data_IF_983033064926
#
_entry.id   IF_983033064926
#
_cell.length_a   1.000
_cell.length_b   1.000
_cell.length_c   1.000
_cell.angle_alpha   90.00
_cell.angle_beta   90.00
_cell.angle_gamma   90.00
#
_symmetry.space_group_name_H-M   'P 1'
#
loop_
_entity.id
_entity.type
_entity.pdbx_description
1 polymer ?
#
# COMPACT_ATOMS: atom_id res chain seq x y z
N UNK A 1 38.43 -40.56 54.60
CA UNK A 1 38.90 -42.11 54.55
C UNK A 1 37.93 -42.45 54.30
N UNK A 2 37.56 -43.26 53.20
CA UNK A 2 36.24 -43.78 53.46
C UNK A 2 34.70 -42.88 52.77
N UNK A 3 33.81 -42.92 51.97
CA UNK A 3 33.58 -44.11 50.90
C UNK A 3 32.33 -43.63 50.48
N UNK A 4 32.13 -44.24 49.26
CA UNK A 4 31.61 -44.28 47.85
C UNK A 4 30.32 -43.24 48.26
N UNK A 5 30.24 -42.80 46.62
CA UNK A 5 28.68 -42.44 46.24
C UNK A 5 28.35 -43.49 44.58
N UNK A 6 27.82 -44.25 44.40
CA UNK A 6 26.89 -44.05 43.20
C UNK A 6 26.53 -43.26 42.31
N UNK A 7 26.88 -43.30 41.13
CA UNK A 7 25.71 -42.43 40.46
C UNK A 7 24.97 -43.23 40.12
N UNK A 8 23.61 -42.47 40.46
CA UNK A 8 21.92 -42.79 39.58
C UNK A 8 21.91 -42.07 38.27
N UNK A 9 21.62 -43.38 37.55
CA UNK A 9 21.66 -42.60 35.83
C UNK A 9 20.05 -42.09 35.89
N UNK A 10 19.70 -40.88 35.18
CA UNK A 10 18.63 -40.30 34.63
C UNK A 10 18.58 -40.51 32.95
N UNK A 11 18.13 -41.51 32.02
CA UNK A 11 18.27 -41.20 30.63
C UNK A 11 17.84 -40.04 30.57
N UNK A 12 18.39 -38.94 29.82
CA UNK A 12 17.57 -37.77 28.61
C UNK A 12 17.10 -38.88 28.19
N UNK A 13 15.74 -37.82 27.71
CA UNK A 13 14.74 -38.80 26.57
C UNK A 13 14.85 -37.25 25.35
N UNK A 14 15.84 -37.55 24.47
CA UNK A 14 16.49 -36.29 23.72
C UNK A 14 15.07 -36.67 22.52
N UNK A 15 13.89 -35.84 22.62
CA UNK A 15 13.20 -35.38 21.64
C UNK A 15 13.65 -34.89 20.87
N UNK A 16 13.86 -35.26 19.23
CA UNK A 16 14.34 -35.03 18.08
C UNK A 16 13.18 -34.22 17.53
N UNK A 17 12.38 -33.44 17.53
CA UNK A 17 11.21 -32.62 16.92
C UNK A 17 11.88 -32.56 15.24
N UNK A 18 11.74 -33.59 14.68
CA UNK A 18 12.06 -33.63 13.05
C UNK A 18 11.14 -32.43 12.40
N UNK A 19 11.51 -31.68 12.58
CA UNK A 19 10.62 -30.01 11.28
C UNK A 19 10.21 -30.90 9.89
N UNK A 20 9.83 -31.81 9.88
CA UNK A 20 9.51 -31.61 8.79
C UNK A 20 8.38 -30.55 7.96
N UNK A 21 8.60 -29.78 6.89
CA UNK A 21 8.07 -28.87 6.13
C UNK A 21 6.88 -29.40 6.23
N UNK A 22 5.67 -29.31 6.72
CA UNK A 22 4.11 -29.20 6.70
C UNK A 22 3.43 -28.60 5.66
N UNK A 23 2.90 -28.86 4.69
CA UNK A 23 2.22 -28.65 3.97
C UNK A 23 0.83 -28.37 4.71
N UNK A 24 0.56 -27.12 4.65
CA UNK A 24 -0.79 -26.65 5.50
C UNK A 24 -1.69 -27.51 5.50
N UNK A 25 -2.66 -28.16 6.17
CA UNK A 25 -3.81 -28.91 6.04
C UNK A 25 -4.95 -27.83 5.35
N UNK A 26 -5.41 -28.33 4.42
CA UNK A 26 -6.83 -26.80 3.68
C UNK A 26 -7.25 -26.73 4.62
N UNK A 27 -7.78 -25.52 4.75
CA UNK A 27 -8.71 -25.02 5.19
C UNK A 27 -9.62 -24.56 4.68
N UNK A 28 -10.88 -23.71 5.20
CA UNK A 28 -11.60 -22.58 4.31
C UNK A 28 -10.56 -21.52 3.93
N UNK A 29 -10.81 -20.85 2.95
CA UNK A 29 -9.68 -20.08 2.70
C UNK A 29 -10.22 -18.56 3.12
N UNK A 30 -9.09 -18.16 3.73
CA UNK A 30 -9.19 -16.47 4.43
C UNK A 30 -9.09 -15.47 3.36
N UNK A 31 -9.69 -14.62 3.82
CA UNK A 31 -9.75 -13.37 2.73
C UNK A 31 -8.95 -12.07 3.63
N UNK A 32 -8.18 -11.75 2.67
CA UNK A 32 -7.15 -10.62 3.29
C UNK A 32 -7.39 -9.47 2.67
N UNK A 33 -7.16 -8.04 2.75
CA UNK A 33 -6.55 -7.12 2.17
C UNK A 33 -7.53 -6.53 0.92
N UNK A 34 -8.88 -6.84 1.23
CA UNK A 34 -10.44 -6.33 -0.06
C UNK A 34 -10.21 -4.51 0.35
N UNK A 35 -10.15 -4.44 -1.44
CA UNK A 35 -9.88 -3.05 -1.62
C UNK A 35 -10.56 -2.79 -2.80
N UNK A 36 -11.52 -2.09 -3.02
CA UNK A 36 -11.93 -1.34 -4.59
C UNK A 36 -10.70 -0.85 -5.04
N UNK A 37 -10.71 -0.82 -6.49
CA UNK A 37 -10.04 -0.04 -7.05
C UNK A 37 -10.60 -0.06 -8.59
N UNK A 38 -9.83 1.13 -9.54
CA UNK A 38 -10.70 0.96 -10.79
C UNK A 38 -11.59 1.14 -11.53
N UNK A 39 -11.89 2.39 -9.92
CA UNK A 39 -13.52 2.57 -10.77
C UNK A 39 -13.71 3.59 -11.47
N UNK A 40 -14.37 3.76 -12.17
CA UNK A 40 -15.34 4.71 -13.60
C UNK A 40 -16.19 4.67 -13.39
N UNK A 41 -16.83 5.95 -14.16
CA UNK A 41 -18.34 5.95 -13.89
C UNK A 41 -19.46 4.86 -14.26
N UNK A 42 -19.20 3.91 -14.83
CA UNK A 42 -19.76 2.82 -14.97
C UNK A 42 -19.50 1.51 -14.69
N UNK A 43 -18.30 0.97 -14.02
CA UNK A 43 -17.52 -0.26 -13.47
C UNK A 43 -17.18 0.41 -12.00
N UNK A 44 -16.38 -0.62 -11.54
CA UNK A 44 -15.12 -0.73 -10.54
C UNK A 44 -14.96 -2.14 -10.31
N UNK A 45 -13.79 -2.55 -10.18
CA UNK A 45 -12.87 -3.91 -9.28
C UNK A 45 -12.64 -3.71 -8.20
N UNK A 46 -12.66 -5.21 -7.36
CA UNK A 46 -12.10 -5.19 -6.52
C UNK A 46 -11.56 -6.36 -6.32
N UNK A 47 -10.26 -6.03 -5.13
CA UNK A 47 -8.98 -6.87 -5.40
C UNK A 47 -9.01 -7.38 -4.24
N UNK A 48 -7.99 -8.67 -3.80
CA UNK A 48 -7.90 -9.20 -2.16
C UNK A 48 -7.15 -10.46 -2.68
N UNK A 49 -6.69 -10.82 -1.37
CA UNK A 49 -5.56 -11.97 -0.86
C UNK A 49 -6.61 -13.04 -0.44
N UNK A 50 -6.23 -14.35 -1.06
CA UNK A 50 -6.99 -16.25 -0.47
C UNK A 50 -5.31 -16.21 0.54
N UNK A 51 -5.50 -17.17 1.40
CA UNK A 51 -4.98 -17.75 2.28
C UNK A 51 -3.80 -19.14 1.50
N UNK A 52 -5.16 -19.50 0.67
CA UNK A 52 -5.02 -20.68 -0.01
C UNK A 52 -4.93 -20.44 -2.00
N UNK A 53 -4.98 -21.21 -3.11
CA UNK A 53 -5.25 -20.97 -4.45
C UNK A 53 -6.89 -21.19 -4.17
N UNK A 54 -7.06 -20.36 -5.21
CA UNK A 54 -8.77 -20.23 -5.19
C UNK A 54 -9.09 -19.43 -6.54
N UNK A 55 -10.93 -19.20 -6.24
CA UNK A 55 -11.21 -18.64 -7.21
C UNK A 55 -12.09 -17.46 -6.81
N UNK A 56 -12.14 -16.52 -8.00
CA UNK A 56 -12.48 -15.02 -7.39
C UNK A 56 -14.23 -14.61 -7.82
N UNK A 57 -14.98 -14.53 -7.52
CA UNK A 57 -16.26 -14.18 -7.45
C UNK A 57 -16.53 -13.05 -6.94
N UNK A 58 -17.92 -12.24 -7.27
CA UNK A 58 -18.27 -11.18 -6.26
C UNK A 58 -19.80 -11.32 -6.69
N UNK A 59 -20.66 -10.70 -5.36
CA UNK A 59 -22.33 -10.18 -5.72
C UNK A 59 -22.26 -8.99 -5.02
N UNK A 60 -23.36 -8.27 -5.82
CA UNK A 60 -23.38 -7.17 -6.16
C UNK A 60 -24.91 -6.88 -5.90
N UNK A 61 -25.32 -5.74 -4.76
CA UNK A 61 -26.41 -5.33 -4.37
C UNK A 61 -26.24 -3.82 -4.14
N UNK A 62 -28.22 -3.51 -4.38
CA UNK A 62 -28.50 -2.01 -4.62
C UNK A 62 -28.53 -1.17 -3.00
N UNK A 63 -28.68 -1.93 -1.78
CA UNK A 63 -28.71 -1.58 -0.30
C UNK A 63 -27.61 -2.55 0.60
N UNK A 64 -27.48 -1.45 1.39
CA UNK A 64 -25.92 -1.99 2.36
C UNK A 64 -26.20 -3.34 3.52
N UNK A 65 -27.55 -4.08 3.88
CA UNK A 65 -28.30 -5.36 4.14
C UNK A 65 -27.75 -6.54 3.22
N UNK A 66 -27.31 -6.27 2.13
CA UNK A 66 -27.32 -7.29 1.30
C UNK A 66 -28.61 -8.14 0.70
N UNK A 67 -29.63 -7.42 0.74
CA UNK A 67 -31.14 -7.60 0.42
C UNK A 67 -31.51 -7.54 -0.98
N UNK A 68 -31.19 -6.94 -2.10
CA UNK A 68 -31.76 -6.51 -3.03
C UNK A 68 -30.56 -6.79 -4.28
N UNK A 69 -30.31 -8.00 -4.74
CA UNK A 69 -29.69 -7.91 -5.71
C UNK A 69 -29.17 -7.25 -7.12
N UNK A 70 -28.42 -6.61 -7.21
CA UNK A 70 -28.75 -5.80 -8.62
C UNK A 70 -28.42 -6.30 -9.86
N UNK A 71 -29.30 -5.97 -10.41
CA UNK A 71 -29.84 -7.01 -12.14
C UNK A 71 -29.09 -6.23 -12.73
N UNK A 72 -28.41 -7.15 -13.83
CA UNK A 72 -28.11 -6.10 -15.66
C UNK A 72 -26.60 -5.79 -15.33
N UNK A 73 -25.71 -5.59 -14.01
CA UNK A 73 -24.20 -5.84 -13.87
C UNK A 73 -23.82 -7.35 -14.55
N UNK A 74 -22.76 -6.80 -15.22
CA UNK A 74 -21.60 -8.26 -15.45
C UNK A 74 -20.37 -7.96 -14.47
N UNK A 75 -20.16 -9.72 -14.45
CA UNK A 75 -19.12 -9.96 -13.32
C UNK A 75 -18.20 -10.19 -13.98
N UNK A 76 -16.70 -10.16 -13.85
CA UNK A 76 -16.01 -10.52 -14.30
C UNK A 76 -14.56 -10.62 -13.38
N UNK A 77 -14.39 -12.28 -13.46
CA UNK A 77 -13.43 -12.76 -12.73
C UNK A 77 -11.63 -12.34 -13.34
N UNK A 78 -10.76 -12.41 -13.28
CA UNK A 78 -9.79 -11.78 -13.30
C UNK A 78 -9.82 -11.49 -14.93
N UNK A 79 -10.04 -10.19 -15.04
CA UNK A 79 -10.35 -9.42 -16.51
C UNK A 79 -8.57 -9.09 -17.10
N UNK A 80 -8.88 -9.82 -18.33
CA UNK A 80 -7.43 -9.53 -18.66
C UNK A 80 -7.47 -9.24 -20.32
N UNK A 81 -7.14 -8.27 -20.85
CA UNK A 81 -7.07 -7.43 -21.91
C UNK A 81 -6.52 -8.20 -22.80
N UNK A 82 -5.18 -9.28 -22.88
CA UNK A 82 -4.97 -9.75 -23.75
C UNK A 82 -5.21 -11.19 -23.62
N UNK A 83 -6.03 -11.48 -25.08
CA UNK A 83 -6.43 -12.49 -24.70
C UNK A 83 -5.68 -13.88 -24.61
N UNK A 84 -4.50 -13.78 -25.45
CA UNK A 84 -3.97 -15.06 -25.83
C UNK A 84 -3.11 -15.52 -24.43
N UNK A 85 -3.01 -14.70 -23.64
CA UNK A 85 -2.60 -14.71 -22.16
C UNK A 85 -3.55 -14.83 -21.30
N UNK A 86 -5.25 -14.17 -21.13
CA UNK A 86 -6.38 -14.62 -20.42
C UNK A 86 -5.98 -15.61 -19.23
N UNK A 87 -6.17 -17.12 -19.86
CA UNK A 87 -6.02 -18.30 -19.16
C UNK A 87 -4.71 -18.20 -18.38
N UNK A 88 -3.33 -17.98 -18.66
CA UNK A 88 -2.38 -17.96 -17.77
C UNK A 88 -2.07 -17.16 -17.00
N UNK A 89 -2.37 -16.05 -17.05
CA UNK A 89 -2.75 -14.76 -15.79
C UNK A 89 -3.80 -15.60 -15.12
N UNK A 90 -4.92 -15.92 -15.74
CA UNK A 90 -5.57 -16.41 -14.55
C UNK A 90 -5.52 -17.31 -13.52
N UNK A 91 -4.87 -18.41 -14.18
CA UNK A 91 -4.53 -19.62 -13.22
C UNK A 91 -3.10 -19.26 -12.84
N UNK A 92 -2.47 -18.43 -13.24
CA UNK A 92 -1.13 -18.02 -11.80
C UNK A 92 -2.14 -17.22 -10.96
N UNK A 93 -2.59 -15.99 -10.81
CA UNK A 93 -3.35 -15.71 -10.07
C UNK A 93 -3.90 -16.17 -9.02
N UNK A 94 -4.80 -16.82 -10.01
CA UNK A 94 -5.91 -18.10 -8.38
C UNK A 94 -5.04 -19.09 -7.95
N UNK A 95 -3.37 -19.45 -8.26
CA UNK A 95 -2.74 -19.89 -7.92
C UNK A 95 -1.86 -19.42 -6.66
N UNK A 96 -1.37 -18.48 -6.98
CA UNK A 96 -1.21 -17.01 -5.92
C UNK A 96 -2.12 -16.71 -4.68
N UNK A 97 -3.08 -17.28 -4.94
CA UNK A 97 -4.57 -16.62 -4.08
C UNK A 97 -4.40 -14.80 -4.27
N UNK A 98 -4.28 -14.21 -5.60
CA UNK A 98 -4.90 -12.94 -6.22
C UNK A 98 -5.73 -12.48 -6.82
N UNK A 99 -6.56 -12.28 -6.42
CA UNK A 99 -7.75 -12.13 -7.06
C UNK A 99 -8.02 -10.42 -7.23
N UNK A 100 -8.91 -11.22 -8.62
CA UNK A 100 -9.46 -9.59 -9.05
C UNK A 100 -10.92 -10.05 -9.44
N UNK A 101 -11.67 -8.73 -9.34
CA UNK A 101 -13.36 -8.97 -9.85
C UNK A 101 -13.62 -7.76 -10.36
N UNK A 102 -13.79 -7.71 -11.34
CA UNK A 102 -14.74 -6.46 -12.16
C UNK A 102 -16.33 -6.33 -12.51
N UNK A 103 -17.01 -5.46 -11.65
CA UNK A 103 -18.10 -5.28 -12.19
C UNK A 103 -18.07 -3.83 -13.38
N UNK A 104 -19.23 -4.42 -14.27
CA UNK A 104 -19.25 -3.31 -15.32
C UNK A 104 -20.98 -3.39 -15.58
N UNK A 105 -21.50 -2.48 -15.85
CA UNK A 105 -22.97 -2.08 -16.59
C UNK A 105 -23.48 -1.05 -15.42
N UNK A 106 -22.80 -0.39 -14.62
CA UNK A 106 -23.29 0.27 -13.14
C UNK A 106 -23.57 1.83 -13.86
N UNK A 107 -24.27 2.57 -13.44
CA UNK A 107 -24.79 3.80 -13.59
C UNK A 107 -23.48 4.93 -12.69
N UNK A 108 -23.27 6.08 -12.93
CA UNK A 108 -22.19 7.20 -12.80
C UNK A 108 -23.07 7.78 -11.35
N UNK A 109 -21.57 8.01 -10.38
CA UNK A 109 -22.28 8.45 -9.11
C UNK A 109 -23.35 7.87 -8.57
N UNK A 110 -23.56 6.61 -8.93
CA UNK A 110 -24.26 5.81 -7.82
C UNK A 110 -23.82 4.58 -6.74
N UNK A 111 -23.45 4.77 -5.63
CA UNK A 111 -23.52 4.04 -4.60
C UNK A 111 -23.70 2.38 -4.44
N UNK A 112 -22.72 1.29 -4.86
CA UNK A 112 -23.40 0.18 -4.91
C UNK A 112 -22.98 -0.69 -4.14
N UNK A 113 -23.32 -2.02 -3.22
CA UNK A 113 -22.85 -2.36 -2.07
C UNK A 113 -22.46 -3.94 -2.66
N UNK A 114 -21.27 -4.61 -1.83
CA UNK A 114 -20.71 -5.78 -2.54
C UNK A 114 -20.28 -6.88 -1.51
N UNK A 115 -20.36 -8.25 -1.36
CA UNK A 115 -19.56 -9.41 -0.79
C UNK A 115 -18.80 -10.03 -1.90
N UNK A 116 -17.65 -9.88 -1.55
CA UNK A 116 -16.86 -10.58 -2.45
C UNK A 116 -17.18 -12.49 -1.88
N UNK A 117 -16.84 -13.37 -3.06
CA UNK A 117 -16.75 -14.79 -2.69
C UNK A 117 -15.05 -15.34 -3.18
N UNK A 118 -14.82 -15.95 -2.47
CA UNK A 118 -13.63 -16.89 -1.99
C UNK A 118 -13.92 -18.12 -2.33
N UNK A 119 -13.61 -19.49 -3.46
CA UNK A 119 -13.61 -20.26 -3.23
C UNK A 119 -12.52 -21.44 -3.29
N UNK A 120 -11.96 -22.40 -2.32
CA UNK A 120 -10.92 -22.67 -2.11
C UNK A 120 -10.98 -23.95 -3.83
N UNK A 121 -9.53 -24.01 -4.46
CA UNK A 121 -9.31 -24.81 -5.09
C UNK A 121 -9.30 -26.08 -4.66
N UNK A 122 -8.88 -26.68 -3.65
CA UNK A 122 -8.54 -27.63 -2.57
C UNK A 122 -9.82 -28.05 -1.75
N UNK A 123 -10.42 -27.54 -1.53
CA UNK A 123 -11.53 -28.09 -0.93
C UNK A 123 -13.08 -27.31 -1.30
N UNK A 124 -13.11 -26.89 -1.93
CA UNK A 124 -14.13 -26.34 -2.95
C UNK A 124 -15.16 -25.40 -1.82
N UNK A 125 -14.47 -25.30 -0.37
CA UNK A 125 -15.28 -24.70 0.62
C UNK A 125 -15.12 -22.39 0.06
N UNK A 126 -15.97 -22.19 0.46
CA UNK A 126 -16.58 -21.11 0.21
C UNK A 126 -16.19 -19.90 1.42
N UNK A 127 -15.81 -18.55 1.12
CA UNK A 127 -15.61 -17.89 1.91
C UNK A 127 -16.22 -16.63 1.03
N UNK A 128 -17.52 -15.80 2.30
CA UNK A 128 -18.20 -14.39 1.51
C UNK A 128 -17.32 -13.33 2.25
N UNK A 129 -16.81 -12.34 2.08
CA UNK A 129 -16.14 -11.22 2.23
C UNK A 129 -16.91 -9.82 2.27
N UNK A 130 -17.75 -8.59 3.10
CA UNK A 130 -17.94 -9.27 4.61
C UNK A 130 -19.32 -10.40 4.71
N UNK A 131 -18.83 -11.17 5.80
CA UNK A 131 -19.69 -12.30 5.69
C UNK A 131 -21.23 -12.23 6.43
N UNK A 132 -21.25 -10.54 6.90
CA UNK A 132 -22.47 -10.35 7.14
C UNK A 132 -22.77 -8.72 7.03
N UNK A 133 -23.73 -8.08 6.56
CA UNK A 133 -24.02 -6.71 6.72
C UNK A 133 -23.42 -5.37 8.00
N UNK A 134 -23.16 -4.77 7.56
CA UNK A 134 -23.12 -4.10 6.36
C UNK A 134 -22.58 -4.36 5.29
N UNK A 135 -22.57 -4.26 4.19
CA UNK A 135 -21.97 -4.83 2.86
C UNK A 135 -21.06 -3.67 2.80
N UNK A 136 -19.59 -4.06 2.22
CA UNK A 136 -18.47 -2.92 1.68
C UNK A 136 -19.49 -2.33 0.29
N UNK A 137 -19.33 -0.90 0.77
CA UNK A 137 -20.36 0.60 -0.62
C UNK A 137 -19.00 0.76 -1.65
N UNK A 138 -18.99 0.88 -2.48
CA UNK A 138 -18.33 1.65 -3.47
C UNK A 138 -19.30 2.75 -4.24
N UNK A 139 -19.10 3.67 -4.40
CA UNK A 139 -19.54 4.82 -5.14
C UNK A 139 -18.73 5.25 -7.02
N UNK A 140 -19.35 4.87 -7.77
CA UNK A 140 -19.00 5.14 -8.92
C UNK A 140 -18.59 6.40 -9.33
N UNK A 141 -18.34 6.68 -10.33
CA UNK A 141 -17.14 8.19 -10.67
C UNK A 141 -18.24 8.83 -11.62
N UNK A 142 -17.88 10.26 -11.18
CA UNK A 142 -18.97 11.13 -11.92
C UNK A 142 -19.18 11.23 -13.18
N UNK A 143 -18.27 11.80 -14.07
CA UNK A 143 -17.96 11.75 -15.15
C UNK A 143 -16.62 12.33 -15.77
N UNK A 144 -16.26 11.25 -16.81
CA UNK A 144 -14.73 10.98 -17.48
C UNK A 144 -14.60 12.86 -18.08
N UNK A 145 -13.76 13.19 -17.84
CA UNK A 145 -13.20 14.73 -18.03
C UNK A 145 -11.74 14.40 -18.58
N UNK A 146 -11.08 14.55 -19.69
CA UNK A 146 -9.95 15.16 -20.53
C UNK A 146 -9.75 16.23 -20.55
N UNK A 147 -10.09 17.20 -19.52
CA UNK A 147 -9.52 19.08 -20.18
C UNK A 147 -9.88 19.55 -18.85
N UNK A 148 -8.88 20.36 -18.48
CA UNK A 148 -9.05 21.25 -17.22
C UNK A 148 -9.48 22.87 -17.55
N UNK A 149 -9.61 23.85 -17.09
CA UNK A 149 -10.14 25.48 -17.08
C UNK A 149 -8.72 25.94 -16.67
N UNK A 150 -8.22 26.70 -17.64
CA UNK A 150 -6.86 27.72 -17.98
C UNK A 150 -7.37 29.24 -18.70
N UNK A 151 -7.88 29.77 -17.36
CA UNK A 151 -9.03 31.27 -17.46
C UNK A 151 -10.22 31.38 -18.45
N UNK A 152 -9.81 31.56 -19.25
CA UNK A 152 -10.94 31.09 -20.43
C UNK A 152 -10.72 29.89 -21.69
N UNK A 153 -9.65 29.10 -21.15
CA UNK A 153 -9.84 28.58 -22.21
C UNK A 153 -9.88 26.95 -21.82
N UNK A 154 -10.70 25.86 -22.36
CA UNK A 154 -10.21 24.51 -21.58
C UNK A 154 -9.43 23.92 -22.22
N UNK A 155 -8.88 23.29 -21.84
CA UNK A 155 -7.42 23.05 -22.36
C UNK A 155 -7.55 21.31 -22.11
N UNK A 156 -6.92 20.37 -23.38
CA UNK A 156 -6.71 19.11 -23.05
C UNK A 156 -5.66 18.71 -21.90
N UNK A 157 -5.66 17.19 -21.28
CA UNK A 157 -4.91 16.60 -20.47
C UNK A 157 -4.98 15.50 -20.89
N UNK A 158 -3.66 14.51 -20.49
CA UNK A 158 -3.45 13.33 -20.66
C UNK A 158 -2.15 12.99 -19.76
N UNK A 159 -2.55 11.70 -19.11
CA UNK A 159 -1.56 10.89 -18.14
C UNK A 159 -0.96 10.52 -18.62
N UNK A 160 0.40 9.84 -18.45
CA UNK A 160 1.23 8.91 -18.77
C UNK A 160 1.06 7.66 -18.16
N UNK A 161 1.35 6.60 -19.22
CA UNK A 161 1.04 5.11 -18.81
C UNK A 161 2.68 5.05 -17.99
N UNK A 162 2.37 3.95 -16.69
CA UNK A 162 3.58 3.90 -16.25
C UNK A 162 3.95 2.11 -16.65
N UNK A 163 4.98 2.16 -16.57
CA UNK A 163 5.97 0.75 -16.73
C UNK A 163 6.67 0.78 -15.62
N UNK A 164 6.33 -0.54 -15.02
CA UNK A 164 7.29 -1.06 -13.68
C UNK A 164 7.53 -2.60 -13.72
N UNK A 165 8.59 -2.78 -13.66
CA UNK A 165 9.15 -4.55 -13.53
C UNK A 165 9.12 -4.73 -12.11
N UNK A 166 8.24 -6.39 -12.24
CA UNK A 166 7.51 -6.98 -10.91
C UNK A 166 8.32 -8.35 -11.11
N UNK A 167 9.07 -8.33 -10.29
CA UNK A 167 9.44 -9.68 -9.63
C UNK A 167 9.04 -10.27 -8.40
N UNK A 168 9.19 -11.76 -8.31
CA UNK A 168 8.99 -12.40 -7.02
C UNK A 168 10.27 -12.09 -6.09
N UNK A 169 9.88 -12.43 -4.91
CA UNK A 169 11.02 -11.87 -3.73
C UNK A 169 12.48 -12.47 -3.74
N UNK A 170 12.74 -13.41 -5.03
CA UNK A 170 14.19 -13.57 -5.49
C UNK A 170 14.84 -12.75 -6.05
N UNK A 171 13.91 -11.57 -6.61
CA UNK A 171 14.35 -10.46 -7.15
C UNK A 171 14.16 -10.53 -9.08
N UNK A 172 14.32 -11.53 -9.52
CA UNK A 172 14.62 -12.33 -10.66
C UNK A 172 13.54 -13.35 -11.32
N UNK A 173 12.68 -13.91 -11.05
CA UNK A 173 11.29 -14.47 -11.27
C UNK A 173 10.28 -13.34 -11.92
N UNK A 174 9.89 -13.63 -12.62
CA UNK A 174 8.59 -12.23 -12.93
C UNK A 174 7.52 -12.79 -11.99
N UNK A 175 7.03 -11.72 -11.77
CA UNK A 175 5.44 -12.03 -10.66
C UNK A 175 4.30 -12.14 -11.42
N UNK A 176 4.35 -13.57 -12.23
CA UNK A 176 3.19 -13.54 -13.38
C UNK A 176 2.01 -13.83 -12.42
N UNK A 177 0.75 -13.25 -12.78
CA UNK A 177 -0.61 -13.33 -12.16
C UNK A 177 -0.81 -12.39 -10.64
N UNK A 178 0.24 -11.31 -10.53
CA UNK A 178 -0.25 -10.46 -9.47
C UNK A 178 -0.74 -9.40 -9.97
N UNK A 179 -0.87 -8.22 -9.25
CA UNK A 179 -1.12 -7.25 -10.25
C UNK A 179 -0.61 -6.50 -9.02
N UNK A 180 -0.19 -5.07 -10.21
CA UNK A 180 0.66 -3.91 -9.90
C UNK A 180 -0.48 -2.94 -9.36
N UNK A 181 -0.36 -2.23 -8.20
CA UNK A 181 -1.49 -1.14 -7.92
C UNK A 181 -0.95 -0.32 -7.75
N UNK A 182 -1.24 1.00 -8.27
CA UNK A 182 -0.67 2.66 -8.47
C UNK A 182 -1.68 3.66 -7.21
N UNK A 183 -1.16 4.26 -6.67
CA UNK A 183 -1.92 4.97 -5.88
C UNK A 183 -1.18 6.19 -6.08
N UNK A 184 -1.98 7.52 -6.16
CA UNK A 184 -1.39 8.75 -5.98
C UNK A 184 -1.96 9.89 -5.29
N UNK A 185 -1.25 11.20 -4.74
CA UNK A 185 -2.19 12.10 -3.89
C UNK A 185 -3.43 12.61 -4.25
N UNK A 186 -3.63 12.96 -5.30
CA UNK A 186 -5.24 13.29 -5.74
C UNK A 186 -6.32 12.25 -6.07
N UNK A 187 -5.46 10.76 -6.00
CA UNK A 187 -6.54 10.00 -6.49
C UNK A 187 -7.45 9.55 -5.23
N UNK A 188 -8.91 9.04 -5.95
CA UNK A 188 -9.88 8.77 -5.00
C UNK A 188 -9.81 7.30 -4.89
N UNK A 189 -9.59 6.55 -5.60
CA UNK A 189 -9.20 5.06 -5.59
C UNK A 189 -8.20 4.85 -6.45
N UNK A 190 -7.47 3.63 -6.14
CA UNK A 190 -6.08 2.55 -6.86
C UNK A 190 -6.38 2.69 -7.86
N UNK A 191 -5.80 2.41 -9.10
CA UNK A 191 -5.61 1.71 -10.15
C UNK A 191 -4.45 0.49 -10.18
N UNK A 192 -5.26 -0.46 -11.31
CA UNK A 192 -4.52 -2.03 -10.97
C UNK A 192 -4.41 -2.43 -12.55
N UNK A 193 -3.21 -3.23 -12.71
CA UNK A 193 -3.18 -4.01 -13.97
C UNK A 193 -2.61 -5.14 -13.61
N UNK A 194 -2.60 -6.55 -14.04
CA UNK A 194 -1.90 -7.89 -14.10
C UNK A 194 -0.57 -8.01 -14.68
N UNK A 195 0.46 -8.24 -14.09
CA UNK A 195 1.96 -8.44 -14.62
C UNK A 195 1.80 -9.17 -15.60
N UNK A 196 2.12 -8.52 -16.87
CA UNK A 196 2.09 -9.53 -18.29
C UNK A 196 0.78 -9.09 -19.26
N UNK A 197 0.23 -8.63 -18.74
CA UNK A 197 -1.41 -7.99 -19.34
C UNK A 197 -1.04 -6.65 -20.09
N UNK A 198 -1.37 -7.41 -21.66
CA UNK A 198 -1.00 -5.91 -22.51
C UNK A 198 0.32 -5.59 -22.71
N UNK A 199 1.15 -6.44 -21.95
CA UNK A 199 2.73 -6.03 -22.59
C UNK A 199 3.91 -7.51 -21.59
N UNK A 200 4.61 -7.91 -22.10
CA UNK A 200 5.47 -9.35 -21.89
C UNK A 200 6.19 -8.99 -20.34
N UNK A 201 6.03 -9.72 -19.21
CA UNK A 201 6.33 -10.21 -17.79
C UNK A 201 7.74 -10.22 -18.55
N UNK A 202 8.48 -9.06 -17.19
CA UNK A 202 8.07 -9.23 -15.62
C UNK A 202 7.07 -7.84 -15.97
N UNK A 203 7.06 -7.05 -16.90
CA UNK A 203 6.32 -5.59 -16.81
C UNK A 203 4.77 -5.60 -16.06
N UNK A 204 4.17 -4.77 -15.81
CA UNK A 204 2.53 -4.21 -15.94
C UNK A 204 2.81 -2.36 -16.64
N UNK A 205 1.53 -2.29 -17.01
CA UNK A 205 1.02 -1.17 -17.69
C UNK A 205 0.08 -0.44 -16.52
N UNK A 206 0.79 0.78 -16.21
CA UNK A 206 -0.67 1.15 -15.26
C UNK A 206 -1.36 2.38 -16.01
N UNK A 207 -2.57 2.36 -16.75
CA UNK A 207 -2.85 3.51 -17.46
C UNK A 207 -3.24 4.63 -16.45
N UNK A 208 -2.52 5.80 -16.22
CA UNK A 208 -2.91 6.99 -14.99
C UNK A 208 -3.79 7.87 -15.37
N UNK A 209 -4.37 7.72 -16.95
CA UNK A 209 -5.59 8.36 -17.15
C UNK A 209 -6.91 7.67 -16.74
N UNK A 210 -6.61 6.48 -16.17
CA UNK A 210 -7.86 5.77 -15.43
C UNK A 210 -7.94 5.93 -14.02
N UNK A 211 -7.06 7.25 -13.73
CA UNK A 211 -7.52 7.93 -12.02
C UNK A 211 -8.67 9.08 -12.40
N UNK A 212 -9.29 9.15 -11.38
CA UNK A 212 -10.17 9.81 -10.56
C UNK A 212 -10.16 10.71 -9.59
N UNK A 213 -10.44 11.93 -9.22
CA UNK A 213 -10.05 12.63 -8.07
C UNK A 213 -10.68 12.76 -7.45
N UNK A 214 -10.35 12.21 -6.24
CA UNK A 214 -11.00 12.65 -4.61
C UNK A 214 -11.86 13.78 -4.12
N UNK A 215 -11.70 15.32 -4.83
CA UNK A 215 -12.46 16.11 -4.68
C UNK A 215 -13.47 16.05 -5.75
N UNK A 216 -13.19 15.78 -7.01
CA UNK A 216 -14.47 16.55 -8.33
C UNK A 216 -14.97 15.11 -8.52
N UNK A 217 -14.74 13.86 -8.36
CA UNK A 217 -14.73 12.62 -8.99
C UNK A 217 -14.71 12.59 -10.32
N UNK A 218 -14.33 13.30 -11.09
CA UNK A 218 -13.96 13.23 -12.20
C UNK A 218 -12.66 12.88 -12.59
N UNK A 219 -12.19 12.76 -13.74
CA UNK A 219 -10.40 12.32 -14.05
C UNK A 219 -9.40 13.18 -13.36
N UNK A 220 -8.38 12.71 -12.56
CA UNK A 220 -7.08 13.17 -12.22
C UNK A 220 -5.99 13.96 -13.35
N UNK A 221 -5.98 15.11 -13.51
CA UNK A 221 -4.90 15.45 -14.45
C UNK A 221 -3.83 15.64 -13.08
N UNK A 222 -2.76 14.62 -13.52
CA UNK A 222 -1.56 14.49 -12.55
C UNK A 222 -0.03 15.64 -12.51
N UNK A 223 0.16 15.75 -11.80
CA UNK A 223 1.24 16.94 -11.97
C UNK A 223 2.80 16.42 -11.89
N UNK A 224 3.92 16.60 -12.74
CA UNK A 224 4.96 15.99 -12.42
C UNK A 224 5.39 16.30 -10.76
N UNK A 225 5.70 15.11 -10.31
CA UNK A 225 6.56 14.92 -8.77
C UNK A 225 5.51 14.89 -7.86
N UNK A 226 4.37 15.01 -8.38
CA UNK A 226 3.48 14.13 -7.11
C UNK A 226 4.04 12.36 -6.97
N UNK A 227 3.58 11.83 -5.73
CA UNK A 227 3.68 11.12 -4.90
C UNK A 227 2.92 9.79 -5.77
N UNK A 228 3.50 8.87 -6.56
CA UNK A 228 3.48 7.14 -6.45
C UNK A 228 3.54 6.18 -6.30
N UNK A 229 3.15 5.85 -5.49
CA UNK A 229 3.29 4.71 -4.65
C UNK A 229 2.78 3.47 -5.52
N UNK A 230 3.69 2.43 -5.97
CA UNK A 230 3.60 1.06 -6.72
C UNK A 230 3.41 -0.20 -5.81
N UNK A 231 2.50 -1.10 -5.90
CA UNK A 231 2.56 -2.08 -4.56
C UNK A 231 2.49 -3.35 -5.81
N UNK A 232 3.40 -3.96 -5.94
CA UNK A 232 3.05 -5.69 -6.26
C UNK A 232 2.54 -6.16 -5.66
N UNK A 233 1.22 -6.59 -5.58
CA UNK A 233 0.19 -7.87 -4.87
C UNK A 233 0.55 -8.94 -5.35
N UNK A 234 1.03 -10.16 -4.90
CA UNK A 234 1.52 -11.59 -4.60
C UNK A 234 0.80 -11.94 -4.38
N UNK A 235 -0.33 -11.66 -3.53
CA UNK A 235 -0.46 -12.71 -2.34
C UNK A 235 0.09 -13.93 -1.70
N UNK A 236 0.01 -15.44 -1.74
CA UNK A 236 1.24 -15.99 -1.24
C UNK A 236 2.52 -15.94 -1.80
N UNK A 237 2.56 -15.34 -2.61
CA UNK A 237 4.01 -14.75 -3.13
C UNK A 237 4.88 -14.00 -2.35
N UNK A 238 3.83 -13.33 -1.52
CA UNK A 238 4.09 -12.14 -1.13
C UNK A 238 3.96 -10.72 -1.58
N UNK A 239 3.88 -9.41 -1.12
CA UNK A 239 3.87 -8.16 -1.89
C UNK A 239 5.26 -7.29 -1.61
N UNK A 240 5.35 -6.19 -3.08
CA UNK A 240 6.79 -5.25 -2.76
C UNK A 240 6.23 -3.93 -3.29
N UNK A 241 6.75 -3.06 -2.60
CA UNK A 241 6.76 -1.78 -3.18
C UNK A 241 7.76 -0.82 -3.42
N UNK A 242 7.55 0.16 -4.47
CA UNK A 242 8.14 1.17 -5.16
C UNK A 242 7.75 2.33 -4.85
N UNK A 243 7.79 3.20 -4.09
CA UNK A 243 7.35 4.73 -4.47
C UNK A 243 8.58 5.39 -5.40
N UNK A 244 7.61 5.88 -6.08
CA UNK A 244 8.13 7.23 -7.56
C UNK A 244 7.62 8.14 -7.20
N UNK A 245 7.77 8.99 -8.19
CA UNK A 245 6.99 10.18 -8.39
C UNK A 245 6.77 10.27 -9.96
N UNK A 246 5.28 10.99 -9.80
CA UNK A 246 4.53 10.99 -11.35
C UNK A 246 5.81 12.02 -12.05
N UNK A 247 6.55 11.30 -13.12
CA UNK A 247 7.45 11.93 -14.33
C UNK A 247 6.24 12.53 -15.58
N UNK A 248 7.54 13.82 -15.62
CA UNK A 248 7.17 14.69 -16.43
C UNK A 248 6.39 13.71 -17.60
N UNK A 249 5.35 14.27 -18.02
CA UNK A 249 4.70 15.00 -19.29
C UNK A 249 5.01 15.79 -20.07
N UNK A 250 5.58 14.93 -21.23
CA UNK A 250 5.97 15.68 -22.51
C UNK A 250 5.71 15.58 -23.45
N UNK A 251 4.25 14.44 -23.11
CA UNK A 251 3.65 14.16 -25.14
C UNK A 251 2.20 12.94 -24.06
N UNK A 252 1.63 13.53 -25.77
CA UNK A 252 0.29 12.53 -24.80
C UNK A 252 0.25 11.01 -24.40
N UNK A 253 0.34 10.71 -23.52
CA UNK A 253 0.30 8.75 -22.59
C UNK A 253 1.25 8.11 -23.28
N UNK A 254 2.47 8.70 -23.05
CA UNK A 254 3.90 8.19 -23.05
C UNK A 254 4.06 7.10 -22.08
N UNK A 255 4.79 5.67 -22.26
CA UNK A 255 4.74 4.95 -21.86
C UNK A 255 6.38 5.42 -21.14
N UNK A 256 6.56 5.30 -19.73
CA UNK A 256 7.04 5.39 -19.06
C UNK A 256 7.33 5.15 -17.73
N UNK A 257 8.79 4.90 -17.04
CA UNK A 257 9.01 4.69 -15.79
C UNK A 257 8.46 5.92 -14.57
N UNK A 258 8.18 5.48 -13.33
CA UNK A 258 8.16 6.77 -12.64
C UNK A 258 9.44 7.59 -12.21
N UNK A 259 9.17 8.40 -11.73
CA UNK A 259 10.60 9.62 -11.77
C UNK A 259 11.01 9.08 -10.02
N UNK A 260 12.45 9.29 -9.39
CA UNK A 260 12.73 9.07 -8.16
C UNK A 260 12.28 9.59 -7.25
N UNK A 261 11.78 8.94 -6.17
CA UNK A 261 10.83 9.20 -5.16
C UNK A 261 11.74 9.99 -3.95
N UNK A 262 13.35 9.12 -3.36
CA UNK A 262 14.11 9.45 -2.70
C UNK A 262 14.86 10.95 -3.25
N UNK A 263 14.77 12.04 -2.91
CA UNK A 263 15.74 13.38 -3.59
C UNK A 263 17.24 13.36 -2.91
N UNK A 264 18.38 14.02 -3.57
CA UNK A 264 19.53 14.51 -3.00
C UNK A 264 18.87 15.35 -1.29
N UNK A 265 19.29 15.09 -0.64
CA UNK A 265 19.50 15.69 0.71
C UNK A 265 17.95 15.27 1.62
N UNK A 266 17.47 15.75 2.21
CA UNK A 266 16.64 15.25 3.13
C UNK A 266 15.18 14.99 2.84
N UNK A 267 14.68 13.78 3.18
CA UNK A 267 13.27 13.31 2.64
C UNK A 267 12.78 12.61 3.93
N UNK A 268 11.56 12.65 4.01
CA UNK A 268 10.93 12.49 5.14
C UNK A 268 9.63 11.37 4.66
N UNK A 269 10.42 10.29 4.87
CA UNK A 269 9.62 8.83 3.85
C UNK A 269 9.25 8.14 5.28
N UNK A 270 8.52 7.26 4.95
CA UNK A 270 8.01 6.19 5.82
C UNK A 270 7.68 4.88 5.17
N UNK A 271 7.22 3.18 5.43
CA UNK A 271 7.27 2.49 4.73
C UNK A 271 5.80 1.86 4.68
N UNK A 272 4.73 1.70 3.83
CA UNK A 272 3.83 1.17 3.27
C UNK A 272 3.69 -0.10 3.87
N UNK A 273 4.90 -0.88 3.78
CA UNK A 273 4.47 -1.87 3.88
C UNK A 273 5.88 -2.33 5.21
N UNK A 274 5.09 -3.91 5.98
CA UNK A 274 5.79 -4.00 7.12
C UNK A 274 7.18 -4.79 6.82
N UNK A 275 8.44 -4.61 6.43
CA UNK A 275 9.79 -5.09 5.68
C UNK A 275 9.72 -6.59 6.44
N UNK A 276 9.44 -7.78 5.24
CA UNK A 276 9.53 -8.99 5.90
C UNK A 276 11.32 -9.14 6.33
N UNK A 277 12.32 -8.47 5.96
CA UNK A 277 13.38 -8.50 6.91
C UNK A 277 13.41 -7.25 6.76
N UNK A 278 13.29 -6.57 8.46
CA UNK A 278 13.67 -5.20 8.54
C UNK A 278 14.87 -4.67 9.27
N UNK A 279 16.39 -5.74 8.93
CA UNK A 279 17.53 -5.48 9.18
C UNK A 279 17.81 -3.93 8.49
N UNK A 280 17.86 -2.89 8.88
CA UNK A 280 18.79 -1.61 8.25
C UNK A 280 18.94 -1.76 6.86
N UNK A 281 20.34 -2.95 6.94
CA UNK A 281 21.71 -2.87 6.13
C UNK A 281 21.19 -3.61 5.07
N UNK A 282 20.71 -4.92 5.18
CA UNK A 282 20.03 -5.48 4.30
C UNK A 282 18.40 -4.88 3.50
N UNK A 283 18.19 -4.20 4.10
CA UNK A 283 16.55 -3.71 3.81
C UNK A 283 16.98 -2.29 2.77
N UNK A 284 18.29 -1.37 3.01
CA UNK A 284 18.62 -0.63 1.64
C UNK A 284 19.99 -1.19 0.73
N UNK A 285 19.95 -2.27 1.05
CA UNK A 285 21.44 -2.88 0.19
C UNK A 285 20.98 -2.35 -1.25
N UNK A 286 20.24 -2.06 -1.95
CA UNK A 286 20.00 -1.80 -3.30
C UNK A 286 20.45 -0.48 -3.45
N UNK A 287 20.25 0.61 -2.29
CA UNK A 287 20.24 1.95 -2.33
C UNK A 287 21.56 2.04 -1.47
N UNK A 288 22.32 1.48 -0.84
CA UNK A 288 23.18 1.58 0.52
C UNK A 288 24.23 2.81 -0.08
N UNK A 289 24.57 2.35 -1.53
CA UNK A 289 25.65 3.48 -1.48
C UNK A 289 25.26 5.33 -1.94
N UNK A 290 24.13 5.40 -1.99
CA UNK A 290 23.17 6.41 -2.22
C UNK A 290 22.38 6.95 -1.05
N UNK A 291 22.45 6.19 0.06
CA UNK A 291 22.34 6.61 1.63
C UNK A 291 23.82 7.40 2.24
N UNK A 292 23.76 8.72 2.82
CA UNK A 292 24.26 8.75 4.08
C UNK A 292 24.04 8.58 5.05
N UNK A 293 22.94 9.03 5.70
CA UNK A 293 22.68 9.03 7.02
C UNK A 293 21.02 8.51 7.07
N UNK A 294 20.71 7.87 8.15
CA UNK A 294 19.20 7.80 8.00
C UNK A 294 18.74 8.09 9.70
N UNK A 295 17.72 9.00 9.95
CA UNK A 295 17.51 9.04 11.12
C UNK A 295 15.58 8.47 11.45
N UNK A 296 15.64 7.80 12.59
CA UNK A 296 14.34 8.21 13.27
C UNK A 296 13.95 8.77 14.73
N UNK A 297 13.02 8.94 14.92
CA UNK A 297 12.79 9.71 16.46
C UNK A 297 12.10 8.86 17.56
N UNK A 298 12.51 8.57 18.40
CA UNK A 298 11.71 7.45 19.71
C UNK A 298 11.29 9.04 20.53
N UNK A 299 10.08 8.83 20.36
CA UNK A 299 8.82 9.88 21.26
C UNK A 299 8.95 9.53 22.82
N UNK A 300 9.52 8.04 23.10
CA UNK A 300 9.28 7.46 24.52
C UNK A 300 10.77 8.14 25.17
N UNK A 301 11.37 8.34 24.43
CA UNK A 301 13.01 8.62 25.12
C UNK A 301 12.78 9.89 24.83
N UNK A 302 12.87 10.65 23.81
CA UNK A 302 13.05 11.74 23.39
C UNK A 302 14.49 11.96 22.66
N UNK A 303 14.83 10.94 21.79
CA UNK A 303 16.10 10.69 21.52
C UNK A 303 16.33 10.89 20.06
N UNK A 304 17.27 10.91 19.22
CA UNK A 304 17.51 10.84 18.43
C UNK A 304 18.09 9.29 17.71
N UNK A 305 17.37 7.76 16.52
CA UNK A 305 18.43 7.16 16.57
C UNK A 305 18.82 7.16 15.68
N UNK A 306 20.38 6.72 15.15
CA UNK A 306 20.88 6.83 13.48
C UNK A 306 21.61 5.47 13.22
N UNK A 307 21.21 5.92 11.90
CA UNK A 307 22.42 4.67 10.84
C UNK A 307 23.36 5.88 10.53
N UNK A 308 24.54 6.28 10.24
CA UNK A 308 25.30 7.62 9.58
C UNK A 308 26.69 6.70 9.33
N UNK A 309 26.86 7.07 7.83
CA UNK A 309 28.03 6.26 7.69
C UNK A 309 28.84 7.13 7.65
N UNK A 310 29.09 8.37 8.13
CA UNK A 310 30.02 8.83 8.34
C UNK A 310 31.07 8.68 9.65
N UNK A 311 30.05 7.66 10.39
CA UNK A 311 29.84 7.06 11.80
C UNK A 311 31.06 5.78 11.81
N UNK A 312 31.55 4.82 12.51
CA UNK A 312 31.87 3.46 12.80
C UNK A 312 30.47 2.36 12.84
N UNK A 313 29.82 1.75 12.40
CA UNK A 313 29.10 1.11 12.78
C UNK A 313 28.25 0.52 13.86
N UNK A 314 29.42 0.09 14.96
CA UNK A 314 29.41 0.09 16.54
C UNK A 314 28.66 1.40 16.93
N UNK A 315 28.46 2.62 16.10
CA UNK A 315 27.80 3.96 17.05
C UNK A 315 26.13 4.26 16.61
N UNK A 316 26.44 3.44 15.58
CA UNK A 316 24.93 3.38 15.28
C UNK A 316 23.91 3.19 16.18
N UNK A 317 22.60 3.89 16.14
CA UNK A 317 21.73 3.57 17.44
C UNK A 317 20.35 3.24 16.64
N UNK A 318 20.34 3.06 15.28
CA UNK A 318 19.08 2.60 14.39
C UNK A 318 19.40 0.99 13.87
N UNK A 319 18.69 -0.02 13.77
CA UNK A 319 19.34 -1.40 13.45
C UNK A 319 18.16 -1.41 12.37
N UNK A 320 16.75 -1.52 12.66
CA UNK A 320 15.73 -2.07 11.81
C UNK A 320 15.41 -0.80 11.01
N UNK A 321 14.31 -1.10 10.62
CA UNK A 321 12.98 -0.26 9.98
C UNK A 321 11.75 -0.48 10.23
N UNK A 322 10.50 0.19 10.17
CA UNK A 322 8.99 -0.51 10.31
C UNK A 322 7.97 0.34 10.01
N UNK A 323 7.11 0.31 9.15
CA UNK A 323 5.79 0.55 9.41
C UNK A 323 5.39 1.90 9.66
N UNK A 324 5.06 1.68 10.77
CA UNK A 324 4.81 2.63 11.73
C UNK A 324 5.57 3.60 11.80
N UNK A 325 6.84 3.75 11.62
CA UNK A 325 8.09 5.00 12.11
C UNK A 325 8.24 5.47 11.01
N UNK A 326 8.72 6.81 11.10
CA UNK A 326 8.80 7.92 10.32
C UNK A 326 10.17 8.15 10.22
N UNK A 327 10.97 8.27 8.98
CA UNK A 327 12.45 8.44 9.31
C UNK A 327 13.05 9.79 8.41
N UNK A 328 14.06 10.01 8.59
CA UNK A 328 14.22 11.19 7.83
C UNK A 328 15.39 10.23 6.87
N UNK A 329 14.95 9.78 5.18
CA UNK A 329 16.65 10.12 4.80
C UNK A 329 17.72 11.07 4.02
N UNK A 330 18.71 10.82 4.52
CA UNK A 330 19.60 11.80 4.10
C UNK A 330 20.41 10.86 2.92
N UNK A 331 19.95 11.60 1.50
CA UNK A 331 20.20 10.69 0.51
C UNK A 331 21.66 11.76 -0.46
N UNK A 332 22.66 11.15 -1.19
CA UNK A 332 23.69 12.01 -1.84
C UNK A 332 23.31 11.61 -3.37
N UNK A 333 22.81 10.62 -3.57
CA UNK A 333 22.10 10.71 -4.99
C UNK A 333 20.33 10.49 -4.98
N UNK A 334 19.82 10.61 -6.04
CA UNK A 334 18.30 10.45 -6.05
C UNK A 334 17.97 8.93 -6.44
N UNK A 335 16.72 8.42 -6.27
CA UNK A 335 16.53 6.54 -6.64
C UNK A 335 15.15 6.96 -6.03
N UNK A 336 14.68 5.84 -7.02
CA UNK A 336 13.78 5.00 -5.82
C UNK A 336 13.88 3.78 -5.06
N UNK A 337 13.07 3.24 -4.28
CA UNK A 337 13.47 2.45 -3.00
C UNK A 337 12.11 2.01 -3.35
N UNK A 338 13.01 0.03 -3.27
CA UNK A 338 12.00 -1.29 -3.05
C UNK A 338 12.51 -1.94 -2.75
N UNK A 339 11.28 -2.32 -1.72
CA UNK A 339 11.76 -3.72 -0.98
C UNK A 339 10.14 -4.87 -1.06
N UNK A 340 10.21 -6.17 -0.22
CA UNK A 340 9.41 -6.64 0.05
C UNK A 340 9.07 -6.25 1.40
N UNK A 341 7.56 -6.91 1.66
CA UNK A 341 7.04 -6.52 2.53
C UNK A 341 5.24 -7.01 2.68
N UNK A 342 4.94 -6.92 3.98
CA UNK A 342 3.50 -7.64 4.29
C UNK A 342 2.65 -5.88 4.62
N UNK A 343 1.43 -6.58 4.28
CA UNK A 343 0.38 -5.39 4.72
C UNK A 343 0.13 -6.19 6.76
N UNK A 344 0.34 -4.80 7.57
CA UNK A 344 0.19 -5.33 9.13
C UNK A 344 -0.86 -4.55 9.64
N UNK A 345 -2.01 -5.17 10.59
CA UNK A 345 -2.34 -4.20 11.11
C UNK A 345 -2.23 -4.00 12.64
N UNK A 346 -0.86 -3.53 12.53
CA UNK A 346 -0.33 -2.92 14.04
C UNK A 346 -0.58 -2.13 14.39
N UNK A 347 -0.87 -1.84 15.17
CA UNK A 347 -1.72 -0.35 16.19
C UNK A 347 -0.72 0.70 16.16
N UNK A 348 -0.21 1.92 15.79
CA UNK A 348 0.93 2.98 16.55
C UNK A 348 -0.18 3.86 17.68
N UNK A 349 1.39 3.81 18.44
CA UNK A 349 1.37 4.57 20.37
C UNK A 349 1.80 5.91 19.73
N UNK A 350 0.67 6.73 20.25
CA UNK A 350 1.58 7.85 19.83
C UNK A 350 1.84 8.24 21.42
N UNK A 351 2.36 9.45 21.30
CA UNK A 351 3.51 9.93 22.65
C UNK A 351 3.68 11.35 23.38
N UNK A 352 3.09 11.80 24.40
CA UNK A 352 2.64 13.30 24.53
C UNK A 352 4.26 14.08 23.48
N UNK A 353 4.11 15.59 23.29
CA UNK A 353 4.86 16.10 22.39
C UNK A 353 4.93 15.01 21.00
N UNK A 354 5.95 15.55 20.58
CA UNK A 354 7.00 15.30 19.02
C UNK A 354 6.54 13.13 18.68
N UNK A 355 6.03 12.91 17.97
CA UNK A 355 6.33 11.81 17.01
C UNK A 355 6.40 11.64 15.48
N UNK A 356 7.49 10.97 15.40
CA UNK A 356 7.61 11.07 13.98
C UNK A 356 7.17 9.59 13.35
N UNK A 357 6.16 9.96 12.92
CA UNK A 357 5.36 8.98 12.24
C UNK A 357 5.13 8.29 10.89
N UNK A 358 5.01 7.42 10.55
CA UNK A 358 5.17 6.36 9.58
C UNK A 358 3.23 5.99 8.70
N UNK A 359 3.14 6.21 7.93
CA UNK A 359 1.98 5.95 7.33
C UNK A 359 2.00 4.63 6.75
N UNK A 360 0.66 3.54 7.07
CA UNK A 360 0.31 2.05 6.95
C UNK A 360 -0.67 2.11 5.65
N UNK A 361 -1.04 2.93 5.39
CA UNK A 361 -2.36 3.14 4.56
C UNK A 361 -1.67 2.76 2.73
N UNK A 362 -2.37 2.15 2.05
CA UNK A 362 -1.81 2.36 0.58
C UNK A 362 -2.92 3.42 -0.15
N UNK A 363 -3.88 3.94 0.80
CA UNK A 363 -4.98 4.94 0.02
C UNK A 363 -4.44 6.65 0.58
N UNK A 364 -4.25 7.22 -0.13
CA UNK A 364 -4.37 8.23 0.28
C UNK A 364 -5.59 8.93 1.22
N UNK A 365 -5.42 9.50 2.49
CA UNK A 365 -6.75 9.61 2.99
C UNK A 365 -6.82 11.57 3.16
N UNK A 366 -7.65 12.08 3.75
CA UNK A 366 -8.37 12.78 4.00
C UNK A 366 -7.58 13.23 5.32
N UNK A 367 -6.89 14.08 6.09
CA UNK A 367 -6.42 14.81 7.10
C UNK A 367 -7.44 14.49 8.21
N UNK A 368 -8.54 15.00 7.54
CA UNK A 368 -9.38 15.08 8.97
C UNK A 368 -10.48 13.90 9.29
N UNK A 369 -10.23 12.77 8.18
CA UNK A 369 -10.83 11.47 7.86
C UNK A 369 -9.90 10.73 9.41
N UNK A 370 -8.37 10.66 8.50
CA UNK A 370 -7.51 10.19 8.97
C UNK A 370 -7.09 10.82 10.58
N UNK A 371 -7.44 11.60 11.19
CA UNK A 371 -6.85 11.95 12.29
C UNK A 371 -8.51 11.90 13.34
N UNK A 372 -9.17 11.50 12.86
CA UNK A 372 -10.53 11.67 13.85
C UNK A 372 -10.77 11.28 15.04
N UNK A 373 -10.01 10.35 15.24
CA UNK A 373 -10.48 9.28 16.56
C UNK A 373 -9.41 9.84 17.55
N UNK A 374 -8.08 10.94 17.11
CA UNK A 374 -7.26 11.16 17.54
C UNK A 374 -7.10 12.82 17.67
N UNK A 375 -8.07 13.11 16.81
CA UNK A 375 -8.23 15.04 16.65
C UNK A 375 -8.04 15.66 17.53
N UNK A 376 -8.82 15.61 18.91
CA UNK A 376 -8.69 16.18 20.60
C UNK A 376 -7.66 16.23 20.74
N UNK A 377 -6.46 15.52 20.82
CA UNK A 377 -4.95 15.25 21.07
C UNK A 377 -4.15 15.98 20.15
N UNK A 378 -4.31 16.17 19.10
CA UNK A 378 -3.51 16.34 18.01
C UNK A 378 -3.44 18.23 18.14
N UNK A 379 -2.26 18.91 18.18
CA UNK A 379 -1.74 20.25 18.35
C UNK A 379 -1.45 20.61 17.04
N UNK A 380 -0.29 20.15 16.44
CA UNK A 380 -0.41 20.49 15.17
C UNK A 380 0.69 19.22 14.36
N UNK A 381 0.67 18.70 12.95
CA UNK A 381 1.09 17.81 11.57
C UNK A 381 1.87 18.55 11.13
N UNK A 382 3.16 17.97 10.60
CA UNK A 382 3.96 18.51 9.52
C UNK A 382 4.52 17.90 8.55
N UNK A 383 4.26 17.96 7.08
CA UNK A 383 5.45 17.17 6.45
C UNK A 383 6.35 17.98 5.68
N UNK A 384 7.65 17.90 5.40
CA UNK A 384 8.67 18.17 4.41
C UNK A 384 8.45 17.59 3.28
N UNK A 385 8.13 18.27 2.23
CA UNK A 385 8.50 17.93 0.72
C UNK A 385 9.97 17.94 0.14
N UNK A 386 10.78 17.06 0.02
CA UNK A 386 12.28 16.79 -0.26
C UNK A 386 12.20 17.52 -1.41
N UNK A 387 11.19 17.44 -2.78
CA UNK A 387 10.99 17.88 -4.13
C UNK A 387 10.93 19.43 -3.93
N UNK A 388 9.88 19.94 -3.49
CA UNK A 388 9.67 21.12 -2.95
C UNK A 388 10.85 22.32 -1.98
N UNK A 389 11.10 21.41 -1.28
CA UNK A 389 12.40 21.77 0.00
C UNK A 389 11.58 22.51 0.86
N UNK A 390 10.41 22.71 1.07
CA UNK A 390 9.42 23.27 2.27
C UNK A 390 8.78 22.21 3.16
N UNK A 391 7.96 22.81 3.90
CA UNK A 391 7.20 22.41 5.34
C UNK A 391 5.98 22.62 4.72
N UNK A 392 4.77 21.71 4.65
CA UNK A 392 3.40 21.55 4.99
C UNK A 392 2.84 21.09 6.10
N UNK A 393 1.98 22.12 6.88
CA UNK A 393 1.88 21.81 8.12
C UNK A 393 -0.09 22.25 8.23
N UNK A 394 -0.60 21.53 9.23
CA UNK A 394 -1.66 21.55 9.65
C UNK A 394 -1.80 22.16 11.69
N UNK A 395 -1.96 22.96 11.76
CA UNK A 395 -1.67 23.54 13.41
C UNK A 395 -3.62 23.75 13.83
N UNK A 396 -4.14 23.13 14.77
CA UNK A 396 -5.14 23.31 15.44
C UNK A 396 -5.70 24.99 15.98
N UNK A 397 -4.76 25.79 15.89
CA UNK A 397 -4.14 26.93 16.24
C UNK A 397 -4.37 28.27 15.45
N UNK A 398 -4.02 27.95 14.76
CA UNK A 398 -4.06 28.61 13.27
C UNK A 398 -5.38 28.42 12.53
N UNK A 399 -5.78 29.85 11.74
CA UNK A 399 -6.65 30.18 11.29
C UNK A 399 -6.76 29.07 10.16
N UNK A 400 -7.25 28.32 9.32
CA UNK A 400 -7.72 27.30 8.12
C UNK A 400 -7.14 28.06 7.16
N UNK A 401 -7.14 28.96 6.62
CA UNK A 401 -6.26 29.46 5.46
C UNK A 401 -4.67 29.49 5.96
N UNK A 402 -3.85 29.57 7.00
CA UNK A 402 -2.62 29.10 6.92
C UNK A 402 -2.19 27.45 7.07
N UNK A 403 -2.99 26.77 7.02
CA UNK A 403 -2.84 25.57 6.70
C UNK A 403 -2.50 25.04 5.34
N UNK A 404 -1.67 24.25 5.12
CA UNK A 404 -1.42 23.54 4.06
C UNK A 404 -1.31 21.95 3.89
N UNK A 405 -1.57 21.46 5.13
CA UNK A 405 -1.59 19.77 5.10
C UNK A 405 -2.71 19.31 4.93
N UNK A 406 -3.21 18.84 3.95
CA UNK A 406 -5.34 18.50 3.94
C UNK A 406 -4.90 17.27 4.22
N UNK A 407 -4.26 16.33 3.61
CA UNK A 407 -4.12 15.18 3.41
C UNK A 407 -2.60 14.22 3.72
N UNK A 408 -3.19 12.96 3.94
CA UNK A 408 -2.03 11.76 4.43
C UNK A 408 -2.12 11.03 3.40
N UNK A 409 -0.52 10.26 2.80
CA UNK A 409 -0.49 9.70 1.92
C UNK A 409 0.95 9.00 1.99
N UNK A 410 0.59 7.43 1.40
CA UNK A 410 1.10 6.65 1.07
C UNK A 410 2.95 6.86 1.59
N UNK A 411 3.94 6.33 1.71
CA UNK A 411 5.87 7.07 2.12
C UNK A 411 6.03 7.70 2.64
N UNK A 412 5.05 8.99 2.87
CA UNK A 412 5.31 10.13 3.49
C UNK A 412 5.43 9.96 5.29
N UNK A 413 6.12 10.25 6.16
CA UNK A 413 6.13 10.36 7.54
C UNK A 413 5.97 11.66 7.54
N UNK A 414 5.27 11.59 8.73
CA UNK A 414 4.55 13.45 9.14
C UNK A 414 5.08 13.28 10.80
N UNK A 415 5.81 14.52 11.13
CA UNK A 415 5.45 14.78 12.75
C UNK A 415 4.12 15.34 13.26
N UNK A 416 3.83 14.47 14.20
CA UNK A 416 2.66 14.95 15.36
C UNK A 416 2.61 15.02 16.35
N UNK A 417 2.21 16.58 16.61
CA UNK A 417 2.72 17.11 17.72
C UNK A 417 1.33 16.87 19.08
N UNK A 418 1.72 16.25 19.87
CA UNK A 418 0.35 15.32 20.96
C UNK A 418 0.29 16.13 22.07
N UNK A 419 -0.98 17.08 22.26
CA UNK A 419 -0.90 17.61 23.62
C UNK A 419 -0.72 16.99 24.76
N UNK A 420 -1.55 15.52 24.54
CA UNK A 420 -0.84 14.59 25.84
C UNK A 420 -0.84 12.92 25.33
N UNK A 421 -0.22 12.33 25.84
CA UNK A 421 -0.34 10.81 25.79
C UNK A 421 -1.64 10.59 25.75
N UNK A 422 -2.48 9.43 24.94
CA UNK A 422 -3.88 9.15 24.36
C UNK A 422 -4.32 8.16 25.52
N UNK A 423 -4.77 8.84 26.83
CA UNK A 423 -5.19 7.71 27.96
C UNK A 423 -6.07 6.74 27.56
N UNK A 424 -5.46 5.28 27.82
CA UNK A 424 -6.36 4.37 27.72
C UNK A 424 -5.90 3.34 26.09
N UNK A 425 -5.20 3.83 25.64
CA UNK A 425 -4.79 2.55 24.48
C UNK A 425 -5.86 2.94 23.72
N UNK A 426 -6.15 3.49 23.15
CA UNK A 426 -7.58 4.24 21.90
C UNK A 426 -7.20 4.91 21.12
N UNK A 427 -6.02 5.14 20.79
CA UNK A 427 -5.35 6.42 19.55
C UNK A 427 -4.88 5.03 19.02
N UNK A 428 -5.18 4.21 18.01
CA UNK A 428 -4.44 3.70 17.32
C UNK A 428 -4.41 4.49 16.07
N UNK A 429 -3.37 5.20 15.44
CA UNK A 429 -3.35 5.77 14.07
C UNK A 429 -3.02 4.71 12.92
#
# INVERSE_FOLDING_TARGET
MSEKMWPLWVPFLLLVIALSPGKGIAGIPEVNHVMVTDVTTVSFSVIWASSEAATADIEVFEDANGTTLLSGAVVVSHPVNDADKADAIKAAAEESGVMKVMVTGLQPDTTYYFQTITTSKSTADVTSEPAAAPLTSVTTETSTVRTYEDGTDILPFSNDVIVEDCYLEDGTTPADGSLLIATVAGGQYPITAFIGDGVDSPYALIDLNNMFSRESSENLDLEQGENLTLVNFGGLNGNSVVSHRVPSDLGLAEIKSGDPFLKVGWNMVSLPLEPINNNIVDLIESIYDKVDSIWAYDASSGDYLSMDKSMPDFLWSLRSLESTTGYWFVMNEETSFKYNGDFQSNTMQLSSGWNLVGVKDLKTKDLSESIADISEYVESIWYYDAAEGIYVSYDVTLPSYLNSLFTIEPGNAYWFVMSSECDDGNCEW
#
